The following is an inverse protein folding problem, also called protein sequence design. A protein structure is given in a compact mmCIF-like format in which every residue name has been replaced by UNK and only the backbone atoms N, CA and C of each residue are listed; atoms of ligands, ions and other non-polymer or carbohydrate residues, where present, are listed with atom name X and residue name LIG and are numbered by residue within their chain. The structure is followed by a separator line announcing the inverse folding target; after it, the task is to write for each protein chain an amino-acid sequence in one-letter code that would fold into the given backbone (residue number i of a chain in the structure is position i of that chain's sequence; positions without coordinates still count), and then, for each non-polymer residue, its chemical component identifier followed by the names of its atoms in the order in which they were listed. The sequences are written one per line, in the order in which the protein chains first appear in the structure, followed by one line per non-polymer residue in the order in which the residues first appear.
data_IF_596718479561
#
_entry.id   IF_596718479561
#
_cell.length_a   1.000
_cell.length_b   1.000
_cell.length_c   1.000
_cell.angle_alpha   90.00
_cell.angle_beta   90.00
_cell.angle_gamma   90.00
#
_symmetry.space_group_name_H-M   'P 1'
#
loop_
_entity.id
_entity.type
_entity.pdbx_description
1 polymer ?
#
# COMPACT_ATOMS: atom_id res chain seq x y z
N UNK A 1 -13.38 13.80 -18.44
CA UNK A 1 -12.83 14.91 -17.88
C UNK A 1 -11.03 14.47 -18.28
N UNK A 2 -10.39 14.84 -18.15
CA UNK A 2 -8.92 15.26 -17.85
C UNK A 2 -7.69 13.92 -17.54
N UNK A 3 -8.23 13.50 -16.71
CA UNK A 3 -7.92 12.67 -15.64
C UNK A 3 -7.27 11.28 -16.28
N UNK A 4 -8.30 10.28 -16.71
CA UNK A 4 -7.93 9.18 -17.68
C UNK A 4 -6.87 9.27 -18.43
N UNK A 5 -7.32 10.26 -19.32
CA UNK A 5 -5.93 10.80 -20.51
C UNK A 5 -4.64 10.83 -20.13
N UNK A 6 -4.25 11.77 -19.15
CA UNK A 6 -3.27 12.28 -18.48
C UNK A 6 -2.74 10.91 -17.31
N UNK A 7 -3.04 10.01 -17.22
CA UNK A 7 -2.67 9.33 -16.02
C UNK A 7 -2.79 8.05 -17.21
N UNK A 8 -2.77 8.01 -18.12
CA UNK A 8 -2.57 6.96 -19.06
C UNK A 8 -0.91 7.04 -19.60
N UNK A 9 -1.28 8.38 -20.20
CA UNK A 9 0.26 8.90 -20.82
C UNK A 9 1.51 8.99 -20.03
N UNK A 10 1.10 9.33 -18.79
CA UNK A 10 2.25 9.21 -17.76
C UNK A 10 3.00 8.26 -17.00
N UNK A 11 1.97 6.91 -17.15
CA UNK A 11 2.53 5.67 -17.18
C UNK A 11 2.36 4.80 -18.06
N UNK A 12 2.66 5.53 -19.50
CA UNK A 12 2.34 4.30 -20.52
C UNK A 12 4.20 3.85 -21.20
N UNK A 13 5.19 4.79 -20.34
CA UNK A 13 6.63 3.62 -20.45
C UNK A 13 6.69 2.34 -19.25
N UNK A 14 5.87 2.78 -18.18
CA UNK A 14 5.63 1.28 -17.29
C UNK A 14 7.61 1.32 -16.60
N UNK A 15 7.62 -0.02 -16.05
CA UNK A 15 8.61 -0.47 -15.64
C UNK A 15 9.86 -0.78 -16.37
N UNK A 16 10.12 -0.03 -18.02
CA UNK A 16 10.83 -0.47 -19.03
C UNK A 16 11.20 1.23 -19.27
N UNK A 17 12.96 0.61 -19.54
CA UNK A 17 14.35 1.58 -19.46
C UNK A 17 13.67 1.92 -21.02
N UNK A 18 13.29 3.41 -21.21
CA UNK A 18 12.46 4.00 -22.70
C UNK A 18 13.45 5.15 -22.56
N UNK A 19 15.04 5.55 -23.20
CA UNK A 19 15.90 6.49 -23.44
C UNK A 19 14.85 7.58 -23.90
N UNK A 20 13.62 7.31 -24.63
CA UNK A 20 13.13 8.61 -25.12
C UNK A 20 11.95 8.32 -25.23
N UNK A 21 11.18 9.12 -24.95
CA UNK A 21 9.61 9.18 -24.86
C UNK A 21 8.80 10.25 -25.63
N UNK A 22 7.99 10.57 -26.44
CA UNK A 22 6.80 11.33 -26.65
C UNK A 22 5.48 10.80 -26.61
N UNK A 23 4.39 11.30 -26.01
CA UNK A 23 2.73 11.13 -26.04
C UNK A 23 2.28 11.81 -26.52
N UNK A 24 1.41 11.85 -27.39
CA UNK A 24 0.45 13.33 -27.88
C UNK A 24 -1.43 12.46 -27.22
N UNK A 25 -1.53 13.22 -26.66
CA UNK A 25 -3.03 12.91 -26.05
C UNK A 25 -4.28 13.67 -26.85
N UNK A 26 -5.41 13.27 -27.42
CA UNK A 26 -6.09 13.72 -28.34
C UNK A 26 -7.42 13.38 -27.41
N UNK A 27 -8.49 14.38 -26.54
CA UNK A 27 -9.33 14.08 -26.13
C UNK A 27 -10.83 14.82 -27.11
N UNK A 28 -11.17 13.53 -28.06
CA UNK A 28 -12.78 14.17 -28.65
C UNK A 28 -13.75 13.89 -27.92
N UNK A 29 -15.32 14.83 -27.92
CA UNK A 29 -16.51 13.78 -28.00
C UNK A 29 -16.95 13.60 -28.71
N UNK A 30 -17.60 12.84 -28.53
CA UNK A 30 -18.53 11.50 -29.21
C UNK A 30 -19.88 11.09 -28.53
N UNK A 31 -20.55 10.56 -29.10
CA UNK A 31 -22.02 11.03 -28.86
C UNK A 31 -22.54 9.47 -27.71
N UNK A 32 -21.04 8.55 -27.36
CA UNK A 32 -21.24 7.47 -26.28
C UNK A 32 -21.04 8.40 -24.79
N UNK A 33 -21.07 7.27 -23.94
CA UNK A 33 -20.65 7.90 -22.46
C UNK A 33 -19.66 8.43 -22.21
N UNK A 34 -19.36 9.52 -21.26
CA UNK A 34 -17.88 10.12 -21.39
C UNK A 34 -17.11 9.40 -20.64
N UNK A 35 -15.81 9.64 -20.69
CA UNK A 35 -14.60 8.72 -20.06
C UNK A 35 -14.91 9.19 -18.63
N UNK A 36 -15.09 8.50 -17.25
CA UNK A 36 -15.35 8.35 -16.33
C UNK A 36 -13.96 8.06 -15.38
N UNK A 37 -13.89 8.19 -14.15
CA UNK A 37 -12.80 7.48 -13.28
C UNK A 37 -13.29 5.91 -12.68
N UNK A 38 -12.55 5.01 -13.29
CA UNK A 38 -12.94 3.87 -12.38
C UNK A 38 -11.85 3.63 -11.73
N UNK A 39 -11.95 2.02 -11.05
CA UNK A 39 -10.64 1.93 -10.08
C UNK A 39 -8.97 2.08 -11.28
N UNK A 40 -8.30 2.52 -10.84
CA UNK A 40 -6.78 2.36 -11.14
C UNK A 40 -7.17 3.18 -12.82
N UNK A 41 -7.65 4.42 -12.39
CA UNK A 41 -7.93 5.05 -14.46
C UNK A 41 -6.43 5.50 -14.32
N UNK A 42 -6.48 5.41 -16.17
CA UNK A 42 -5.56 5.41 -16.71
C UNK A 42 -4.18 4.26 -16.26
N UNK A 43 -4.21 3.40 -15.87
CA UNK A 43 -3.24 2.68 -15.31
C UNK A 43 -3.53 1.39 -16.15
N UNK A 44 -4.18 0.48 -16.25
CA UNK A 44 -5.04 -0.42 -17.15
C UNK A 44 -4.91 0.23 -18.41
N UNK A 45 -5.73 1.12 -19.06
CA UNK A 45 -5.02 1.70 -20.45
C UNK A 45 -3.94 1.51 -20.33
N UNK A 46 -2.97 2.33 -19.99
CA UNK A 46 -1.56 2.46 -20.33
C UNK A 46 -0.78 0.95 -20.16
N UNK A 47 -1.16 0.17 -19.45
CA UNK A 47 -0.44 -1.34 -19.39
C UNK A 47 -0.83 -1.96 -21.20
N UNK A 48 -2.24 -1.77 -20.94
CA UNK A 48 -2.61 -2.58 -22.17
C UNK A 48 -2.05 -2.01 -23.42
N UNK A 49 -2.04 -0.98 -23.70
CA UNK A 49 -1.30 -0.43 -24.80
C UNK A 49 0.05 -0.83 -24.96
N UNK A 50 0.66 -0.07 -24.11
CA UNK A 50 2.19 -0.63 -23.82
C UNK A 50 2.65 -2.15 -24.34
N UNK A 51 1.91 -2.83 -23.18
CA UNK A 51 2.48 -4.43 -23.06
C UNK A 51 1.93 -4.99 -24.78
N UNK A 52 0.89 -4.45 -25.48
CA UNK A 52 0.15 -4.88 -26.89
C UNK A 52 1.49 -4.27 -27.46
N UNK A 53 1.67 -2.83 -27.64
CA UNK A 53 2.60 -2.48 -28.58
C UNK A 53 4.32 -3.86 -28.29
N UNK A 54 4.80 -4.46 -27.52
CA UNK A 54 5.79 -4.91 -27.01
C UNK A 54 5.51 -6.17 -27.59
N UNK A 55 4.05 -7.13 -27.34
CA UNK A 55 4.42 -7.69 -28.30
C UNK A 55 4.36 -7.79 -29.38
N UNK A 56 3.86 -6.55 -30.11
CA UNK A 56 3.79 -6.49 -31.70
C UNK A 56 5.34 -6.45 -32.07
N UNK A 57 5.88 -5.62 -31.57
CA UNK A 57 7.73 -5.54 -31.70
C UNK A 57 8.47 -6.53 -31.64
N UNK A 58 8.34 -7.18 -30.80
CA UNK A 58 8.42 -8.89 -30.68
C UNK A 58 8.23 -9.44 -31.74
N UNK A 59 7.16 -9.88 -32.25
CA UNK A 59 6.55 -10.38 -33.37
C UNK A 59 8.00 -10.03 -34.20
N UNK A 60 7.22 -8.66 -34.90
CA UNK A 60 8.15 -7.42 -36.02
C UNK A 60 9.98 -8.40 -35.80
N UNK A 61 10.20 -7.93 -35.00
CA UNK A 61 11.75 -8.63 -34.78
C UNK A 61 12.02 -10.16 -34.55
N UNK A 62 11.14 -10.91 -34.11
CA UNK A 62 11.37 -12.29 -34.15
C UNK A 62 12.03 -12.44 -33.29
N UNK A 63 11.97 -11.79 -31.68
CA UNK A 63 12.36 -12.27 -30.85
C UNK A 63 11.04 -12.43 -30.03
N UNK A 64 11.23 -13.39 -28.86
CA UNK A 64 10.10 -13.98 -27.83
C UNK A 64 9.73 -12.85 -26.48
N UNK A 65 8.70 -12.66 -26.59
CA UNK A 65 7.78 -11.01 -25.76
C UNK A 65 8.57 -11.37 -24.42
N UNK A 66 8.82 -12.40 -23.75
CA UNK A 66 9.51 -12.06 -22.60
C UNK A 66 10.91 -12.04 -22.85
N UNK A 67 12.15 -12.65 -23.72
CA UNK A 67 13.10 -11.82 -23.74
C UNK A 67 13.01 -10.20 -24.43
N UNK A 68 12.13 -9.99 -24.97
CA UNK A 68 12.05 -8.53 -25.21
C UNK A 68 11.79 -7.58 -24.37
N UNK A 69 11.07 -8.02 -22.81
CA UNK A 69 10.72 -7.73 -21.71
C UNK A 69 12.05 -7.44 -21.06
N UNK A 70 12.96 -8.59 -20.65
CA UNK A 70 13.74 -9.23 -19.98
C UNK A 70 15.41 -8.03 -20.01
N UNK A 71 15.01 -7.88 -21.39
CA UNK A 71 16.03 -6.66 -22.44
C UNK A 71 15.88 -5.36 -21.74
N UNK A 72 14.63 -5.04 -21.46
CA UNK A 72 14.20 -3.54 -21.39
C UNK A 72 13.83 -3.53 -19.80
N UNK A 73 13.53 -4.44 -18.90
CA UNK A 73 13.29 -3.89 -17.63
C UNK A 73 14.29 -3.55 -17.12
N UNK A 74 13.76 -1.88 -16.07
CA UNK A 74 14.50 -1.43 -15.07
C UNK A 74 14.96 -2.64 -13.85
N UNK A 75 16.07 -2.40 -13.73
CA UNK A 75 16.91 -3.48 -13.14
C UNK A 75 16.70 -3.00 -11.48
N UNK A 76 16.85 -4.09 -10.41
CA UNK A 76 16.59 -3.52 -9.23
C UNK A 76 17.90 -2.61 -8.54
N UNK A 77 19.23 -2.65 -9.16
CA UNK A 77 20.02 -2.23 -8.87
C UNK A 77 20.17 -0.40 -9.37
N UNK A 78 19.12 -0.31 -10.27
CA UNK A 78 18.91 1.26 -10.81
C UNK A 78 17.77 1.68 -9.87
N UNK A 79 17.03 1.14 -8.88
CA UNK A 79 16.28 2.12 -7.99
C UNK A 79 17.66 2.96 -7.17
N UNK A 80 16.19 4.27 -6.62
CA UNK A 80 15.54 4.81 -7.16
C UNK A 80 15.86 4.96 -8.78
N UNK A 81 14.75 4.59 -9.09
CA UNK A 81 14.60 5.26 -10.64
C UNK A 81 13.95 6.26 -11.06
N UNK A 82 14.52 7.50 -11.54
CA UNK A 82 14.11 8.90 -12.44
C UNK A 82 13.56 8.68 -13.87
N UNK A 83 12.37 8.24 -14.47
CA UNK A 83 11.80 8.01 -14.96
C UNK A 83 11.65 9.03 -15.77
N UNK A 84 12.03 10.08 -15.43
CA UNK A 84 11.92 11.95 -16.06
C UNK A 84 10.83 12.55 -15.81
N UNK A 85 10.40 13.48 -16.45
CA UNK A 85 9.04 14.60 -16.51
C UNK A 85 7.44 13.51 -17.30
N UNK A 86 7.26 12.80 -16.69
CA UNK A 86 5.86 12.16 -17.43
C UNK A 86 4.46 12.52 -16.61
N UNK A 87 4.55 13.42 -15.71
CA UNK A 87 3.80 14.15 -15.18
C UNK A 87 4.03 15.69 -15.26
N UNK A 88 2.86 16.66 -15.26
CA UNK A 88 2.88 18.04 -15.15
C UNK A 88 3.45 18.30 -13.59
N UNK A 89 3.52 18.43 -12.75
CA UNK A 89 3.86 18.30 -11.43
C UNK A 89 5.49 18.06 -11.37
N UNK A 90 5.62 17.42 -11.57
CA UNK A 90 7.53 16.81 -11.39
C UNK A 90 7.53 15.22 -11.97
N UNK A 91 9.05 14.80 -12.07
CA UNK A 91 9.70 14.07 -12.34
C UNK A 91 8.61 12.80 -11.52
N UNK A 92 8.24 11.56 -12.13
CA UNK A 92 7.86 10.05 -12.22
C UNK A 92 9.59 9.61 -11.38
N UNK A 93 9.75 9.01 -9.97
CA UNK A 93 10.40 8.19 -9.22
C UNK A 93 10.13 7.30 -8.76
N UNK A 94 10.43 5.75 -9.77
CA UNK A 94 9.88 4.27 -8.60
C UNK A 94 10.69 4.78 -7.61
N UNK A 95 10.44 4.24 -6.40
CA UNK A 95 11.41 4.27 -4.75
C UNK A 95 12.12 2.79 -5.18
N UNK A 96 11.13 1.94 -5.57
CA UNK A 96 11.46 0.40 -5.71
C UNK A 96 11.23 -0.27 -6.39
N UNK A 97 11.62 -1.79 -6.57
CA UNK A 97 10.86 -2.72 -7.20
C UNK A 97 12.17 -3.80 -8.22
N UNK A 98 11.52 -4.86 -8.47
CA UNK A 98 12.05 -5.90 -8.61
C UNK A 98 11.11 -6.86 -9.84
N UNK A 99 11.09 -5.77 -11.30
CA UNK A 99 10.35 -5.87 -12.05
C UNK A 99 10.97 -7.43 -12.98
N UNK A 100 12.20 -7.82 -12.87
CA UNK A 100 12.46 -8.84 -13.95
C UNK A 100 12.14 -9.94 -12.90
N UNK A 101 12.55 -10.07 -11.51
CA UNK A 101 11.78 -11.01 -10.43
C UNK A 101 10.06 -11.57 -10.91
N UNK A 102 9.60 -10.76 -10.46
CA UNK A 102 8.21 -10.39 -10.50
C UNK A 102 7.56 -11.12 -12.01
N UNK A 103 8.74 -10.61 -13.37
CA UNK A 103 7.74 -11.44 -14.40
C UNK A 103 8.39 -12.59 -14.57
N UNK A 104 9.38 -12.98 -13.81
CA UNK A 104 10.06 -14.56 -13.92
C UNK A 104 9.22 -15.53 -13.31
N UNK A 105 8.78 -15.23 -11.92
CA UNK A 105 7.66 -15.82 -10.96
C UNK A 105 6.26 -15.60 -11.81
N UNK A 106 5.92 -14.96 -12.60
CA UNK A 106 4.57 -15.37 -13.32
C UNK A 106 4.85 -16.40 -14.66
N UNK A 107 5.97 -16.07 -15.54
CA UNK A 107 6.57 -16.84 -16.44
C UNK A 107 6.41 -18.86 -15.92
N UNK A 108 7.25 -18.88 -14.74
CA UNK A 108 7.38 -20.00 -13.85
C UNK A 108 5.92 -21.13 -13.79
N UNK A 109 4.69 -19.96 -13.23
CA UNK A 109 3.95 -20.65 -12.28
C UNK A 109 2.71 -20.75 -13.59
N UNK A 110 2.93 -19.76 -14.89
CA UNK A 110 2.06 -20.59 -16.05
C UNK A 110 3.00 -22.12 -17.03
N UNK A 111 4.12 -21.89 -16.63
CA UNK A 111 4.53 -22.47 -17.50
C UNK A 111 5.06 -22.42 -18.88
N UNK A 112 5.45 -21.24 -19.04
CA UNK A 112 5.46 -20.03 -20.25
C UNK A 112 7.03 -20.88 -20.81
N UNK A 113 8.11 -21.08 -20.26
CA UNK A 113 9.10 -22.00 -20.96
C UNK A 113 8.85 -23.26 -21.69
N UNK A 114 7.91 -23.71 -21.08
CA UNK A 114 7.60 -25.35 -21.87
C UNK A 114 6.03 -25.28 -22.97
N UNK A 115 5.91 -24.03 -23.29
CA UNK A 115 4.74 -23.67 -24.22
C UNK A 115 5.54 -23.14 -25.20
N UNK A 116 5.42 -23.95 -26.29
CA UNK A 116 6.07 -23.37 -27.87
C UNK A 116 5.29 -24.29 -28.74
N UNK A 117 4.57 -23.23 -29.80
CA UNK A 117 4.26 -21.88 -29.80
C UNK A 117 3.87 -21.38 -29.00
N UNK A 118 3.65 -19.99 -28.55
CA UNK A 118 2.47 -19.47 -27.41
C UNK A 118 1.54 -19.38 -28.30
N UNK A 119 0.66 -19.45 -29.27
CA UNK A 119 -0.36 -20.05 -29.80
C UNK A 119 -0.32 -21.19 -30.47
N UNK A 120 -1.44 -22.25 -30.66
CA UNK A 120 -1.60 -23.08 -30.87
C UNK A 120 -3.10 -23.56 -31.10
N UNK A 121 -3.40 -24.78 -31.69
CA UNK A 121 -4.30 -25.41 -31.66
C UNK A 121 -4.56 -26.53 -31.12
N UNK A 122 -5.23 -27.35 -30.28
CA UNK A 122 -5.42 -28.40 -29.74
C UNK A 122 -6.10 -29.23 -30.36
N UNK A 123 -6.09 -30.28 -30.08
CA UNK A 123 -6.42 -32.18 -30.67
C UNK A 123 -8.25 -31.94 -30.66
N UNK A 124 -8.66 -30.96 -29.89
CA UNK A 124 -9.94 -31.00 -29.89
C UNK A 124 -10.56 -29.34 -31.17
N UNK A 125 -9.53 -29.12 -31.38
CA UNK A 125 -9.84 -27.59 -31.94
C UNK A 125 -9.99 -26.02 -31.70
N UNK A 126 -9.15 -26.54 -30.38
CA UNK A 126 -9.77 -25.28 -29.63
C UNK A 126 -8.38 -24.18 -30.07
N UNK A 127 -8.60 -22.92 -30.50
CA UNK A 127 -7.29 -21.82 -30.15
C UNK A 127 -6.90 -21.40 -28.87
N UNK A 128 -5.84 -21.77 -28.85
CA UNK A 128 -4.87 -21.51 -27.46
C UNK A 128 -3.92 -20.75 -27.82
N UNK A 129 -4.02 -19.26 -26.54
CA UNK A 129 -2.75 -18.34 -26.07
C UNK A 129 -2.48 -17.91 -24.75
N UNK A 130 -1.20 -17.82 -24.96
CA UNK A 130 -0.24 -16.99 -23.50
C UNK A 130 0.10 -15.54 -24.07
N UNK A 131 -0.28 -14.80 -22.92
CA UNK A 131 -0.10 -13.44 -23.08
C UNK A 131 0.72 -13.27 -21.52
N UNK A 132 1.59 -12.55 -21.46
CA UNK A 132 1.98 -11.84 -20.46
C UNK A 132 1.81 -10.35 -20.47
N UNK A 133 1.86 -9.23 -18.97
CA UNK A 133 2.22 -8.24 -18.77
C UNK A 133 2.62 -7.75 -17.69
N UNK A 134 3.60 -6.50 -17.51
CA UNK A 134 4.06 -6.33 -16.60
C UNK A 134 4.03 -4.78 -16.60
N UNK A 135 3.74 -4.41 -15.12
CA UNK A 135 3.24 -2.82 -14.59
C UNK A 135 3.65 -2.41 -13.42
N UNK A 136 3.51 -1.02 -13.83
CA UNK A 136 3.83 -0.05 -11.90
C UNK A 136 2.86 0.48 -11.92
N UNK A 137 2.74 0.70 -10.96
CA UNK A 137 2.00 2.09 -10.11
C UNK A 137 1.80 2.66 -8.79
N UNK A 138 1.78 4.26 -9.54
CA UNK A 138 2.18 4.72 -8.20
C UNK A 138 0.80 4.65 -6.95
N UNK A 139 1.24 4.65 -5.56
CA UNK A 139 0.12 4.34 -4.81
C UNK A 139 0.60 5.71 -3.63
N UNK A 140 -0.52 5.70 -2.07
CA UNK A 140 -0.09 7.02 -1.55
C UNK A 140 -0.20 8.21 -2.00
N UNK A 141 -1.18 8.56 -2.83
CA UNK A 141 -1.51 10.05 -3.21
C UNK A 141 -2.43 10.47 -2.27
N UNK A 142 -2.30 12.35 -2.33
CA UNK A 142 -2.29 12.93 -1.09
C UNK A 142 -1.71 13.58 -0.39
N UNK A 143 -2.08 14.37 0.75
CA UNK A 143 -1.05 14.83 1.50
C UNK A 143 -0.53 14.65 2.96
N UNK A 144 -1.85 14.35 3.44
CA UNK A 144 -1.84 13.51 4.60
C UNK A 144 -2.76 12.54 5.02
N UNK A 145 -2.69 11.50 5.83
CA UNK A 145 -3.75 10.81 6.73
C UNK A 145 -3.78 10.95 8.51
N UNK A 146 -4.82 10.88 8.70
CA UNK A 146 -4.87 10.39 10.18
C UNK A 146 -5.52 9.54 10.64
N UNK A 147 -5.19 9.51 11.94
CA UNK A 147 -5.38 7.67 12.95
C UNK A 147 -5.67 8.31 14.43
N UNK A 148 -6.68 8.09 14.74
CA UNK A 148 -7.00 8.17 16.51
C UNK A 148 -6.77 6.76 16.85
N UNK A 149 -5.71 6.78 18.05
CA UNK A 149 -5.98 5.45 18.82
C UNK A 149 -6.76 5.78 20.48
N UNK A 150 -7.89 5.09 20.95
CA UNK A 150 -8.15 4.88 22.33
C UNK A 150 -8.28 3.58 23.11
N UNK A 151 -7.62 3.37 23.72
CA UNK A 151 -7.96 2.74 24.55
C UNK A 151 -8.85 2.70 25.65
N UNK A 152 -9.82 1.82 26.00
CA UNK A 152 -10.48 1.59 26.81
C UNK A 152 -9.97 0.76 28.31
N UNK A 153 -10.63 1.00 29.59
CA UNK A 153 -10.71 0.38 30.77
C UNK A 153 -10.52 -0.84 30.70
N UNK A 154 -10.94 -1.65 29.82
CA UNK A 154 -11.46 -2.93 29.43
C UNK A 154 -9.77 -3.23 28.85
N UNK A 155 -9.00 -2.42 28.41
CA UNK A 155 -7.72 -3.04 27.72
C UNK A 155 -8.08 -3.28 25.90
N UNK A 156 -9.85 -2.65 25.46
CA UNK A 156 -9.92 -2.86 24.14
C UNK A 156 -9.27 -1.70 23.48
N UNK A 157 -8.93 -1.46 22.34
CA UNK A 157 -7.96 -0.54 21.30
C UNK A 157 -9.24 -0.50 20.22
N UNK A 158 -9.76 0.56 20.00
CA UNK A 158 -10.56 1.45 18.92
C UNK A 158 -9.93 2.60 18.18
N UNK A 159 -9.44 1.98 17.38
CA UNK A 159 -8.74 2.58 16.03
C UNK A 159 -9.70 3.47 14.87
N UNK A 160 -9.83 5.08 15.00
CA UNK A 160 -10.74 5.61 14.20
C UNK A 160 -9.22 5.92 13.09
N UNK A 161 -10.34 6.24 11.81
CA UNK A 161 -9.22 6.24 10.82
C UNK A 161 -10.46 7.81 9.60
N UNK A 162 -9.13 8.60 9.26
CA UNK A 162 -9.68 9.36 7.86
C UNK A 162 -10.33 8.80 6.52
N UNK A 163 -9.66 7.50 6.53
CA UNK A 163 -9.92 6.90 5.23
C UNK A 163 -10.97 5.55 5.73
N UNK A 164 -11.74 5.58 4.54
CA UNK A 164 -13.24 4.74 4.65
C UNK A 164 -13.05 3.58 3.99
N UNK A 165 -13.99 2.54 3.91
CA UNK A 165 -13.92 1.11 3.10
C UNK A 165 -14.79 1.58 2.26
N UNK A 166 -14.40 0.63 0.78
CA UNK A 166 -15.54 0.54 0.31
C UNK A 166 -15.42 -1.20 -0.61
N UNK A 167 -15.00 -2.02 0.26
CA UNK A 167 -15.28 -3.38 0.38
C UNK A 167 -13.73 -3.82 0.42
N UNK A 168 -12.83 -2.94 0.10
CA UNK A 168 -11.55 -3.29 -0.39
C UNK A 168 -10.66 -4.08 1.26
N UNK A 169 -11.24 -4.49 2.53
CA UNK A 169 -10.70 -4.81 3.64
C UNK A 169 -9.95 -4.17 4.57
N UNK A 170 -10.09 -2.35 4.48
CA UNK A 170 -9.59 -1.67 5.57
C UNK A 170 -9.59 -2.30 6.82
N UNK A 171 -11.18 -2.46 7.57
CA UNK A 171 -11.08 -3.05 8.82
C UNK A 171 -9.92 -3.98 9.40
N UNK A 172 -10.02 -4.89 8.27
CA UNK A 172 -8.86 -6.14 8.55
C UNK A 172 -7.63 -5.57 8.46
N UNK A 173 -7.19 -5.32 7.53
CA UNK A 173 -5.88 -4.63 7.30
C UNK A 173 -5.18 -3.86 8.16
N UNK A 174 -6.23 -2.89 8.53
CA UNK A 174 -6.16 -1.49 9.82
C UNK A 174 -5.69 -2.42 11.15
N UNK A 175 -6.41 -2.98 11.30
CA UNK A 175 -6.35 -3.79 12.70
C UNK A 175 -4.87 -4.84 12.73
N UNK A 176 -4.86 -5.49 11.44
CA UNK A 176 -3.21 -6.36 11.84
C UNK A 176 -2.23 -4.94 12.02
N UNK A 177 -2.44 -3.71 11.39
CA UNK A 177 -1.17 -3.12 11.49
C UNK A 177 -1.53 -2.54 12.64
N UNK A 178 -2.67 -2.22 13.14
CA UNK A 178 -2.51 -1.66 14.78
C UNK A 178 -1.75 -2.78 15.73
N UNK A 179 -2.10 -3.79 15.32
CA UNK A 179 -2.23 -5.00 16.39
C UNK A 179 -0.93 -5.32 16.51
N UNK A 180 -0.56 -5.50 15.26
CA UNK A 180 1.48 -5.76 14.76
C UNK A 180 2.23 -4.63 15.56
N UNK A 181 1.66 -3.27 15.60
CA UNK A 181 2.65 -1.98 15.87
C UNK A 181 2.35 -1.88 17.26
N UNK A 182 0.94 -1.87 17.96
CA UNK A 182 0.94 -2.03 19.71
C UNK A 182 1.55 -2.75 20.23
N UNK A 183 1.69 -4.10 19.47
CA UNK A 183 2.16 -5.55 20.10
C UNK A 183 1.05 -5.91 20.93
N UNK A 184 -0.53 -5.88 20.60
CA UNK A 184 -1.64 -6.34 21.19
C UNK A 184 -2.15 -7.34 20.09
N UNK A 185 -2.88 -8.79 20.50
CA UNK A 185 -3.93 -9.20 19.71
C UNK A 185 -5.09 -8.79 18.72
N UNK A 186 -5.44 -9.22 18.06
CA UNK A 186 -5.87 -8.17 16.85
C UNK A 186 -7.25 -8.61 17.32
N UNK A 187 -7.79 -9.88 17.69
CA UNK A 187 -9.31 -9.95 18.63
C UNK A 187 -9.88 -8.93 19.19
N UNK A 188 -8.61 -7.78 20.13
CA UNK A 188 -9.13 -6.57 20.90
C UNK A 188 -9.02 -5.26 20.30
N UNK A 189 -8.82 -5.37 18.56
CA UNK A 189 -8.64 -3.92 18.20
C UNK A 189 -9.90 -4.25 17.45
N UNK A 190 -10.85 -2.99 17.28
CA UNK A 190 -11.69 -2.42 16.01
C UNK A 190 -11.52 -1.39 15.60
N UNK A 191 -12.27 -1.49 14.54
CA UNK A 191 -11.52 -0.28 13.43
C UNK A 191 -13.15 0.76 12.89
N UNK A 192 -13.00 1.58 12.81
CA UNK A 192 -14.26 2.52 13.30
C UNK A 192 -14.00 3.99 12.16
N UNK A 193 -14.29 3.86 11.18
CA UNK A 193 -14.27 4.97 9.83
C UNK A 193 -15.18 5.81 9.07
N UNK A 194 -15.73 6.44 8.32
CA UNK A 194 -16.82 7.30 7.84
C UNK A 194 -17.12 8.51 8.98
N UNK A 195 -17.27 8.70 10.38
CA UNK A 195 -17.21 10.12 10.83
C UNK A 195 -16.32 10.77 11.35
N UNK A 196 -16.65 12.10 10.82
CA UNK A 196 -16.14 12.84 11.08
C UNK A 196 -16.02 13.86 12.18
N UNK A 197 -16.84 13.27 13.36
CA UNK A 197 -16.96 13.62 14.38
C UNK A 197 -15.29 12.84 15.47
N UNK A 198 -15.05 11.81 14.67
CA UNK A 198 -14.28 11.34 15.53
C UNK A 198 -12.34 11.42 15.13
N UNK A 199 -12.74 11.78 13.81
CA UNK A 199 -11.25 12.49 12.89
C UNK A 199 -11.57 12.97 11.94
N UNK A 200 -11.39 14.80 12.93
CA UNK A 200 -12.11 15.89 11.78
C UNK A 200 -11.11 15.85 10.49
N UNK A 201 -9.86 15.17 10.62
CA UNK A 201 -8.94 15.37 9.50
C UNK A 201 -8.56 14.54 8.77
N UNK A 202 -9.32 14.01 7.42
CA UNK A 202 -8.81 12.73 6.79
C UNK A 202 -9.14 12.96 5.34
N UNK A 203 -8.08 12.07 4.33
CA UNK A 203 -8.22 12.52 2.93
C UNK A 203 -9.21 11.93 2.19
N UNK A 204 -9.75 10.90 3.14
CA UNK A 204 -10.89 9.39 2.54
C UNK A 204 -9.91 8.41 1.54
N UNK A 205 -10.42 7.59 0.46
CA UNK A 205 -10.11 6.52 0.08
C UNK A 205 -9.86 6.87 -1.48
N UNK A 206 -8.82 7.23 -1.99
CA UNK A 206 -8.46 7.20 -3.00
C UNK A 206 -6.92 6.97 -3.81
N UNK A 207 -6.73 6.79 -4.95
CA UNK A 207 -5.39 7.09 -5.54
C UNK A 207 -4.40 6.14 -4.12
N UNK A 208 -4.98 4.97 -4.37
CA UNK A 208 -4.46 3.77 -3.37
C UNK A 208 -3.23 4.08 -2.02
N UNK A 209 -4.26 4.83 -1.26
CA UNK A 209 -3.34 5.49 -0.12
C UNK A 209 -3.81 5.27 1.27
N UNK A 210 -4.93 3.81 1.07
CA UNK A 210 -5.23 3.38 2.44
C UNK A 210 -4.16 3.12 3.05
N UNK A 211 -3.14 2.02 2.49
CA UNK A 211 -2.14 1.05 3.24
C UNK A 211 -1.00 2.45 3.63
N UNK A 212 -0.51 3.05 2.34
CA UNK A 212 0.53 4.04 2.52
C UNK A 212 -0.07 4.80 2.98
N UNK A 213 -0.85 5.84 3.44
CA UNK A 213 -1.09 6.95 4.47
C UNK A 213 -1.89 6.34 5.53
N UNK A 214 -2.80 5.70 5.40
CA UNK A 214 -3.60 5.40 6.71
C UNK A 214 -2.60 4.45 6.96
N UNK A 215 -2.05 3.67 7.09
CA UNK A 215 -1.95 2.23 7.49
C UNK A 215 -0.32 3.07 8.40
N UNK A 216 0.45 3.88 7.92
CA UNK A 216 1.52 4.82 8.26
C UNK A 216 0.89 5.64 9.31
N UNK A 217 -0.12 6.46 9.25
CA UNK A 217 -1.05 7.15 10.37
C UNK A 217 -1.02 6.27 11.41
N UNK A 218 -1.91 4.91 11.67
CA UNK A 218 -1.96 3.73 12.44
C UNK A 218 -0.81 3.37 13.40
N UNK A 219 0.20 3.06 12.44
CA UNK A 219 1.65 2.64 12.97
C UNK A 219 2.43 3.79 13.73
N UNK A 220 2.14 4.90 13.63
CA UNK A 220 2.68 6.02 14.42
C UNK A 220 2.14 6.91 15.40
N UNK A 221 0.51 6.43 14.75
CA UNK A 221 0.04 6.35 16.40
C UNK A 221 0.11 5.49 17.64
N UNK A 222 0.21 4.26 16.68
CA UNK A 222 0.66 3.39 17.89
C UNK A 222 2.15 3.15 18.48
N UNK A 223 3.08 4.16 17.59
CA UNK A 223 4.70 4.22 18.41
C UNK A 223 4.59 5.20 19.51
N UNK A 224 3.56 6.62 19.34
CA UNK A 224 3.15 7.27 20.14
C UNK A 224 2.63 6.81 21.52
N UNK A 225 1.96 5.71 21.34
CA UNK A 225 1.19 5.67 22.32
C UNK A 225 1.31 4.15 23.26
N UNK A 226 2.55 4.08 22.36
CA UNK A 226 3.55 2.89 23.00
C UNK A 226 4.65 3.67 23.97
N UNK A 227 5.32 4.71 23.35
CA UNK A 227 5.98 5.34 24.63
C UNK A 227 5.21 5.95 25.98
N UNK A 228 4.05 6.50 25.76
CA UNK A 228 3.01 7.04 26.98
C UNK A 228 2.60 5.87 27.71
N UNK A 229 2.12 4.35 26.62
CA UNK A 229 2.20 3.34 27.96
C UNK A 229 3.15 3.08 28.59
N UNK A 230 4.69 2.91 28.24
CA UNK A 230 5.72 2.49 29.22
C UNK A 230 6.03 4.03 30.22
N UNK A 231 5.80 5.39 29.70
CA UNK A 231 5.81 6.28 30.64
C UNK A 231 5.28 6.10 31.90
N UNK A 232 3.56 5.51 31.49
CA UNK A 232 2.62 6.04 32.27
C UNK A 232 3.16 4.79 33.53
N UNK A 233 3.58 3.44 32.86
CA UNK A 233 3.65 2.05 33.77
C UNK A 233 5.17 2.63 34.32
N UNK A 234 6.20 3.16 33.92
CA UNK A 234 7.63 3.75 34.51
C UNK A 234 6.97 4.42 35.74
N UNK A 235 5.84 5.10 35.84
CA UNK A 235 6.11 6.60 36.76
C UNK A 235 4.90 5.34 37.95
N UNK A 236 3.85 4.88 37.36
CA UNK A 236 3.39 3.73 38.41
C UNK A 236 4.32 2.94 38.99
N UNK A 237 4.89 2.41 38.16
CA UNK A 237 5.69 1.29 39.26
C UNK A 237 7.49 1.36 40.02
N UNK A 238 7.61 3.29 39.86
CA UNK A 238 8.79 3.64 40.31
C UNK A 238 9.72 3.32 39.73
N UNK A 239 10.00 2.97 38.17
CA UNK A 239 11.13 2.37 37.66
C UNK A 239 11.52 3.23 36.35
N UNK A 240 12.59 3.19 35.98
CA UNK A 240 13.26 3.60 34.46
C UNK A 240 11.82 3.08 33.40
N UNK A 241 11.80 3.67 32.90
CA UNK A 241 10.97 2.98 31.19
C UNK A 241 11.98 1.85 30.48
N UNK A 242 13.37 2.37 30.82
CA UNK A 242 14.44 1.34 29.50
C UNK A 242 14.60 -0.26 30.45
N UNK A 243 13.89 0.05 31.75
CA UNK A 243 13.80 -1.69 32.27
C UNK A 243 12.08 -2.08 32.01
N UNK A 244 11.50 -1.48 31.36
CA UNK A 244 10.15 -2.11 31.09
C UNK A 244 10.45 -2.34 29.33
N UNK A 245 9.48 -3.50 28.99
CA UNK A 245 8.61 -4.06 27.62
C UNK A 245 7.11 -3.91 27.81
N UNK A 246 6.80 -3.59 27.15
CA UNK A 246 5.19 -3.32 26.74
C UNK A 246 5.49 -4.66 25.39
N UNK A 247 4.26 -5.43 25.50
CA UNK A 247 4.22 -6.72 24.27
C UNK A 247 2.79 -7.92 24.94
N UNK A 248 2.40 -7.83 23.84
CA UNK A 248 0.66 -8.76 24.25
C UNK A 248 -0.04 -8.15 24.80
N UNK A 249 -0.15 -6.74 24.96
CA UNK A 249 -1.31 -6.10 25.85
C UNK A 249 -1.06 -5.94 27.11
N UNK A 250 0.30 -6.50 28.02
CA UNK A 250 0.67 -6.54 28.75
C UNK A 250 2.13 -5.29 29.17
N UNK A 251 2.59 -4.79 30.37
CA UNK A 251 3.70 -4.93 30.92
C UNK A 251 4.60 -5.49 31.37
N UNK A 252 5.95 -5.72 31.52
CA UNK A 252 6.87 -6.57 31.88
C UNK A 252 8.63 -6.16 31.97
N UNK A 253 8.67 -6.67 33.16
CA UNK A 253 10.12 -6.59 33.17
C UNK A 253 11.00 -6.50 32.15
N UNK A 254 11.84 -6.03 31.36
CA UNK A 254 12.87 -6.53 30.11
C UNK A 254 13.71 -7.97 30.98
N UNK A 255 13.46 -8.66 29.88
CA UNK A 255 14.39 -9.99 30.42
C UNK A 255 13.66 -10.69 30.82
N UNK A 256 12.24 -10.53 31.69
CA UNK A 256 11.59 -11.18 32.28
C UNK A 256 10.37 -11.91 31.19
N UNK A 257 9.91 -11.57 30.16
CA UNK A 257 8.55 -11.23 29.43
C UNK A 257 8.36 -12.82 29.53
N UNK A 258 8.96 -14.04 29.87
CA UNK A 258 8.00 -14.68 30.22
C UNK A 258 7.56 -15.49 31.35
N UNK A 259 7.57 -14.08 32.25
CA UNK A 259 7.23 -13.86 33.83
C UNK A 259 5.62 -13.66 33.98
N UNK A 260 5.48 -13.17 35.42
CA UNK A 260 3.72 -12.80 35.37
C UNK A 260 4.37 -11.57 34.81
N UNK A 261 3.07 -11.01 34.38
CA UNK A 261 2.84 -9.55 34.09
C UNK A 261 2.68 -8.36 34.94
N UNK A 262 3.62 -7.26 34.69
CA UNK A 262 3.68 -5.97 36.05
C UNK A 262 2.02 -5.47 35.94
N UNK A 263 1.57 -5.28 34.58
CA UNK A 263 0.06 -4.43 34.58
C UNK A 263 -0.11 -4.90 32.88
N UNK A 264 -1.50 -5.54 32.90
CA UNK A 264 -2.46 -5.35 31.65
C UNK A 264 -2.25 -3.67 31.22
N UNK A 265 -3.00 -3.80 29.87
CA UNK A 265 -3.19 -2.61 28.89
C UNK A 265 -4.58 -1.91 30.14
N UNK A 266 -5.58 -2.45 30.40
CA UNK A 266 -6.57 -2.12 30.65
C UNK A 266 -6.34 -0.89 32.09
N UNK A 267 -5.40 -2.16 33.00
CA UNK A 267 -4.62 -1.24 34.05
C UNK A 267 -4.23 0.06 33.92
N UNK A 268 -3.09 0.26 32.94
CA UNK A 268 -2.60 1.20 32.27
C UNK A 268 -4.12 2.13 31.90
N UNK A 269 -4.85 2.13 30.90
CA UNK A 269 -5.60 2.76 30.92
C UNK A 269 -6.83 3.77 31.89
N UNK A 270 -6.85 2.39 33.12
CA UNK A 270 -7.29 3.35 34.52
C UNK A 270 -6.66 4.65 34.81
N UNK A 271 -5.09 4.05 35.29
CA UNK A 271 -3.88 4.68 35.40
C UNK A 271 -4.17 6.00 34.82
N UNK A 272 -4.19 6.18 33.34
CA UNK A 272 -4.38 7.44 32.53
C UNK A 272 -5.79 8.24 32.41
N UNK A 273 -6.49 7.34 33.02
CA UNK A 273 -7.97 8.37 33.26
C UNK A 273 -7.59 9.00 34.65
N UNK A 274 -7.16 8.76 35.50
CA UNK A 274 -6.93 8.84 37.48
C UNK A 274 -5.88 9.62 36.94
N UNK A 275 -4.44 9.92 36.39
CA UNK A 275 -3.30 10.57 36.68
C UNK A 275 -3.57 12.44 36.22
N UNK A 276 -3.10 13.30 37.05
CA UNK A 276 -3.47 14.38 36.85
C UNK A 276 -2.88 14.82 35.31
N UNK A 277 -4.03 15.74 34.62
CA UNK A 277 -3.43 15.85 33.47
C UNK A 277 -2.18 16.36 32.70
N UNK A 278 -1.51 16.13 32.40
CA UNK A 278 -0.07 15.97 31.69
C UNK A 278 -0.11 17.77 30.74
N UNK A 279 0.47 18.79 30.83
CA UNK A 279 -0.03 19.77 30.43
C UNK A 279 0.06 19.64 29.03
N UNK A 280 -0.48 19.96 27.68
CA UNK A 280 -0.86 19.12 26.49
C UNK A 280 -1.05 18.11 26.22
N UNK A 281 -1.70 17.34 27.20
CA UNK A 281 -1.97 15.62 26.49
C UNK A 281 -3.59 15.03 27.14
N UNK A 282 -4.33 15.08 26.68
CA UNK A 282 -5.59 14.52 26.40
C UNK A 282 -6.10 13.56 27.60
N UNK A 283 -6.66 13.52 28.52
CA UNK A 283 -7.31 12.61 29.62
C UNK A 283 -7.14 10.87 29.27
N UNK A 284 -6.91 9.58 30.09
CA UNK A 284 -7.33 8.57 29.56
C UNK A 284 -6.04 8.35 28.41
N UNK A 285 -5.98 6.90 27.82
CA UNK A 285 -5.03 6.20 27.48
C UNK A 285 -5.24 6.70 25.82
N UNK A 286 -5.11 7.71 25.31
CA UNK A 286 -5.48 7.95 23.52
C UNK A 286 -3.84 8.67 22.81
N UNK A 287 -3.88 8.58 21.62
CA UNK A 287 -3.38 9.02 20.55
C UNK A 287 -3.96 9.51 19.10
N UNK A 288 -3.47 10.50 19.15
CA UNK A 288 -3.72 11.19 17.06
C UNK A 288 -2.62 11.23 16.60
N UNK A 289 -2.67 10.66 15.47
CA UNK A 289 -0.90 11.12 14.78
C UNK A 289 -1.31 10.91 13.33
N UNK A 290 -1.01 12.03 12.49
CA UNK A 290 -1.07 12.35 11.50
C UNK A 290 0.39 12.15 10.38
N UNK A 291 0.27 11.36 9.70
CA UNK A 291 1.40 10.45 9.01
C UNK A 291 0.85 11.62 7.00
N UNK A 292 2.14 12.10 6.93
CA UNK A 292 2.39 13.24 5.82
C UNK A 292 3.45 12.64 4.92
N UNK A 293 3.48 12.42 3.55
CA UNK A 293 4.47 12.15 2.32
C UNK A 293 4.58 12.78 1.20
N UNK A 294 5.59 13.72 0.86
CA UNK A 294 5.93 14.25 -0.28
C UNK A 294 6.44 13.62 -1.44
N UNK A 295 6.69 12.64 -1.26
CA UNK A 295 6.30 11.33 -2.81
C UNK A 295 5.52 10.31 -2.63
N UNK A 296 5.30 10.22 -3.80
CA UNK A 296 4.15 8.48 -4.29
C UNK A 296 5.27 7.66 -3.85
N UNK A 297 4.60 6.60 -3.45
CA UNK A 297 4.92 5.07 -3.76
C UNK A 297 4.84 4.66 -4.94
N UNK A 298 5.47 3.33 -5.06
CA UNK A 298 5.29 2.62 -6.45
C UNK A 298 5.20 1.46 -6.27
N UNK A 299 3.65 0.50 -6.59
CA UNK A 299 3.92 -0.56 -6.73
C UNK A 299 3.52 -1.36 -8.17
N UNK A 300 4.19 -2.89 -7.91
CA UNK A 300 4.48 -3.33 -9.37
C UNK A 300 3.79 -4.74 -9.32
N UNK A 301 3.77 -5.09 -10.36
CA UNK A 301 3.50 -6.88 -10.86
C UNK A 301 3.45 -6.90 -12.07
N UNK A 302 3.34 -8.56 -12.14
CA UNK A 302 3.41 -9.37 -13.76
C UNK A 302 2.18 -9.96 -13.56
N UNK A 303 1.58 -10.04 -14.65
CA UNK A 303 0.59 -11.18 -14.73
C UNK A 303 0.72 -11.93 -16.21
N UNK A 304 0.49 -13.21 -16.04
CA UNK A 304 0.39 -13.81 -17.19
C UNK A 304 -1.22 -15.08 -17.08
N UNK A 305 -1.28 -14.91 -18.79
CA UNK A 305 -3.15 -15.08 -18.86
C UNK A 305 -2.59 -16.47 -19.79
N UNK A 306 -3.50 -17.72 -19.86
CA UNK A 306 -3.86 -18.90 -20.54
C UNK A 306 -5.26 -19.22 -21.23
N UNK A 307 -5.50 -18.61 -22.48
CA UNK A 307 -6.71 -18.80 -23.12
C UNK A 307 -6.88 -19.81 -24.10
N UNK A 308 -7.97 -19.87 -24.02
CA UNK A 308 -8.52 -20.83 -24.73
C UNK A 308 -10.00 -20.79 -25.46
N UNK A 309 -10.32 -20.69 -26.57
CA UNK A 309 -11.15 -20.19 -27.11
C UNK A 309 -11.47 -21.33 -28.42
#
# INVERSE_FOLDING_TARGET
GSLVPASTASLLMGPYNVPAYQCGVHCVMTNKTGVGTFRAPGRYESCFIRERLLDMAAADLGIDPAELRFKNLIQPSQMPYNAGRTRADGDTVFDSGNYPQGLTKALEQIGYEQTNPKRWIDDTGRYHGLGIATYVKNTGRGPYEGARIVVSDTGQVDVYLGITTMGQGHETTMAQICADSLGVPMDIVTIFHGNTDYIPFGGGTYGSRGTVMGGNAVHLACQNLQERILSLASTYLDTEPANLVFQRGEIFRKGEELGPALLSLGEIACLAADAPSIEGEPPGLETTAYFESDQLTFSYGSHAAHVAV
#
